data_IF_232184026487
#
_entry.id   IF_232184026487
#
_cell.length_a   1.000
_cell.length_b   1.000
_cell.length_c   1.000
_cell.angle_alpha   90.00
_cell.angle_beta   90.00
_cell.angle_gamma   90.00
#
_symmetry.space_group_name_H-M   'P 1'
#
loop_
_entity.id
_entity.type
_entity.pdbx_description
1 polymer ?
#
# COMPACT_ATOMS: atom_id res chain seq x y z
N UNK A 1 -4.93 11.00 6.87
CA UNK A 1 -4.04 11.40 5.90
C UNK A 1 -4.72 10.82 4.87
N UNK A 2 -4.35 11.81 3.48
CA UNK A 2 -4.76 11.27 2.34
C UNK A 2 -3.52 11.14 1.21
N UNK A 3 -4.01 10.13 0.43
CA UNK A 3 -2.73 9.28 -0.87
C UNK A 3 -1.57 10.61 -0.72
N UNK A 4 -2.49 11.79 -1.41
CA UNK A 4 -1.22 12.98 -1.43
C UNK A 4 -0.60 13.29 -0.24
N UNK A 5 -1.00 13.46 1.09
CA UNK A 5 -0.45 14.04 2.61
C UNK A 5 0.42 12.30 2.69
N UNK A 6 0.50 11.21 2.32
CA UNK A 6 1.06 10.03 2.50
C UNK A 6 2.24 10.07 1.69
N UNK A 7 2.35 10.47 0.50
CA UNK A 7 3.23 10.20 -0.48
C UNK A 7 4.10 11.92 -0.55
N UNK A 8 3.66 12.82 0.16
CA UNK A 8 4.59 14.04 0.14
C UNK A 8 5.59 13.02 1.47
N UNK A 9 4.65 12.85 2.68
CA UNK A 9 5.81 12.03 3.89
C UNK A 9 6.76 11.35 3.12
N UNK A 10 6.62 10.06 2.12
CA UNK A 10 7.59 9.10 2.17
C UNK A 10 8.14 9.69 0.93
N UNK A 11 7.77 10.71 0.11
CA UNK A 11 8.75 10.70 -1.21
C UNK A 11 10.04 10.35 -0.92
N UNK A 12 10.83 11.04 0.23
CA UNK A 12 12.36 10.51 -0.30
C UNK A 12 12.17 9.06 -0.74
N UNK A 13 11.24 7.61 -0.43
CA UNK A 13 11.35 6.35 -0.44
C UNK A 13 10.46 5.93 -2.24
N UNK A 14 9.85 7.44 -2.87
CA UNK A 14 9.27 7.01 -3.67
C UNK A 14 10.19 7.70 -5.01
N UNK A 15 10.88 6.76 -5.61
CA UNK A 15 11.76 7.14 -7.16
C UNK A 15 10.55 7.80 -7.99
N UNK A 16 11.41 8.77 -9.10
CA UNK A 16 11.14 9.21 -9.82
C UNK A 16 10.72 9.04 -10.77
N UNK A 17 9.63 9.19 -11.28
CA UNK A 17 8.76 8.22 -12.33
C UNK A 17 7.90 7.40 -11.59
N UNK A 18 7.59 7.03 -10.21
CA UNK A 18 6.64 5.98 -9.92
C UNK A 18 5.80 7.05 -9.31
N UNK A 19 4.48 6.36 -9.07
CA UNK A 19 3.30 7.25 -8.40
C UNK A 19 3.12 7.01 -6.22
N UNK A 20 3.57 5.90 -5.93
CA UNK A 20 3.36 6.04 -4.50
C UNK A 20 1.38 5.55 -4.82
N UNK A 21 1.17 5.81 -3.61
CA UNK A 21 -0.09 5.58 -3.12
C UNK A 21 -1.36 6.04 -3.48
N UNK A 22 -1.87 5.36 -4.63
CA UNK A 22 -2.73 5.61 -6.14
C UNK A 22 -4.07 5.81 -5.82
N UNK A 23 -4.72 5.52 -4.70
CA UNK A 23 -6.09 6.00 -4.55
C UNK A 23 -6.42 6.39 -2.60
N UNK A 24 -7.69 6.33 -2.24
CA UNK A 24 -7.93 7.43 -1.50
C UNK A 24 -8.76 6.40 -0.20
N UNK A 25 -8.64 5.71 0.72
CA UNK A 25 -9.21 5.19 1.92
C UNK A 25 -8.74 5.10 2.86
N UNK A 26 -8.81 5.81 3.87
CA UNK A 26 -8.35 5.87 5.41
C UNK A 26 -7.24 4.87 5.63
N UNK A 27 -8.81 4.12 6.03
CA UNK A 27 -7.98 2.92 6.78
C UNK A 27 -6.85 2.14 5.60
N UNK A 28 -6.74 2.28 5.02
CA UNK A 28 -5.79 1.99 3.64
C UNK A 28 -4.60 2.90 4.14
N UNK A 29 -4.75 4.30 3.79
CA UNK A 29 -3.76 4.90 4.10
C UNK A 29 -3.02 5.49 5.74
N UNK A 30 -4.16 5.17 6.59
CA UNK A 30 -3.51 4.49 8.02
C UNK A 30 -2.42 3.40 8.50
N UNK A 31 -3.16 2.12 7.57
CA UNK A 31 -2.25 0.73 7.89
C UNK A 31 -0.57 1.20 6.98
N UNK A 32 -1.08 1.84 6.11
CA UNK A 32 0.06 1.93 5.72
C UNK A 32 0.97 3.10 5.77
N UNK A 33 1.02 3.92 6.20
CA UNK A 33 1.80 5.02 7.41
C UNK A 33 2.40 4.18 8.67
N UNK A 34 1.64 3.31 9.27
CA UNK A 34 2.34 2.65 10.14
C UNK A 34 3.33 1.34 9.74
N UNK A 35 3.62 1.19 8.68
CA UNK A 35 4.11 -0.29 8.10
C UNK A 35 5.24 0.35 7.69
N UNK A 36 4.88 1.22 6.88
CA UNK A 36 6.14 2.41 6.21
C UNK A 36 7.02 2.96 7.07
N UNK A 37 6.56 2.75 8.78
CA UNK A 37 8.25 2.91 9.62
C UNK A 37 9.09 1.83 9.67
N UNK A 38 8.36 0.31 9.47
CA UNK A 38 9.22 -0.66 9.24
C UNK A 38 9.86 -0.87 7.76
N UNK A 39 9.20 -0.62 7.14
CA UNK A 39 9.44 -1.00 5.68
C UNK A 39 10.65 -0.05 5.29
N UNK A 40 10.88 1.16 5.85
CA UNK A 40 11.91 2.10 5.20
C UNK A 40 13.19 1.97 5.91
N UNK A 41 13.19 0.86 7.38
CA UNK A 41 14.10 0.13 7.58
C UNK A 41 14.65 -0.73 7.12
N UNK A 42 14.44 -1.05 5.69
CA UNK A 42 15.00 -2.24 5.00
C UNK A 42 16.17 -1.79 4.19
N UNK A 43 17.21 -2.38 3.98
CA UNK A 43 18.13 -1.79 2.49
C UNK A 43 17.41 -1.85 1.99
N UNK A 44 17.61 -0.62 0.82
CA UNK A 44 17.90 -0.13 -0.15
C UNK A 44 15.94 -0.10 -0.64
N UNK A 45 15.22 -0.10 0.34
CA UNK A 45 13.26 0.19 -0.03
C UNK A 45 13.13 1.48 -0.52
N UNK A 46 12.36 0.91 -1.73
CA UNK A 46 11.32 1.62 -3.01
C UNK A 46 10.43 1.45 -2.89
N UNK A 47 9.24 2.40 -2.56
CA UNK A 47 7.98 2.30 -2.68
C UNK A 47 7.65 2.70 -4.32
N UNK A 48 7.36 1.70 -5.34
CA UNK A 48 7.05 2.11 -6.31
C UNK A 48 5.44 2.56 -6.87
N UNK A 49 4.10 1.91 -6.54
CA UNK A 49 3.13 1.89 -6.54
C UNK A 49 2.62 0.80 -5.80
N UNK A 50 1.37 1.68 -4.84
CA UNK A 50 -0.02 1.12 -4.51
C UNK A 50 -1.70 1.66 -5.63
N UNK A 51 -1.78 0.46 -6.21
CA UNK A 51 -2.86 0.56 -7.18
C UNK A 51 -4.09 -0.40 -6.74
N UNK A 52 -5.20 0.45 -7.04
CA UNK A 52 -6.35 -0.43 -7.01
C UNK A 52 -6.83 -0.85 -8.25
N UNK A 53 -6.83 -2.17 -8.75
CA UNK A 53 -7.65 -2.50 -9.95
C UNK A 53 -8.21 -3.45 -9.55
N UNK A 54 -9.57 -3.63 -10.41
CA UNK A 54 -10.73 -4.84 -10.13
C UNK A 54 -10.68 -5.05 -8.33
N UNK A 55 -11.18 -4.22 -7.85
CA UNK A 55 -11.17 -4.41 -6.22
C UNK A 55 -10.32 -5.03 -5.52
N UNK A 56 -8.82 -5.05 -6.32
CA UNK A 56 -7.79 -5.67 -5.44
C UNK A 56 -6.51 -4.84 -5.57
N UNK A 57 -6.28 -4.72 -4.24
CA UNK A 57 -4.45 -3.77 -4.33
C UNK A 57 -3.55 -4.67 -5.08
N UNK A 58 -2.82 -3.70 -5.72
CA UNK A 58 -0.98 -4.17 -6.26
C UNK A 58 -0.25 -3.12 -5.65
N UNK A 59 0.91 -4.09 -4.31
CA UNK A 59 1.68 -3.18 -3.50
C UNK A 59 3.13 -3.81 -4.57
N UNK A 60 3.29 -2.80 -5.50
CA UNK A 60 5.07 -2.78 -5.74
C UNK A 60 5.85 -2.07 -4.99
N UNK A 61 7.22 -2.62 -4.86
CA UNK A 61 8.27 -2.29 -4.34
C UNK A 61 9.51 -2.83 -4.39
N UNK A 62 10.46 -2.22 -4.40
CA UNK A 62 12.05 -3.02 -4.46
C UNK A 62 12.81 -3.08 -3.24
N UNK A 63 13.40 -3.89 -2.92
CA UNK A 63 14.88 -3.91 -2.01
C UNK A 63 16.35 -4.25 -2.36
N UNK A 64 17.17 -4.10 -1.58
CA UNK A 64 18.09 -4.75 -1.46
C UNK A 64 18.60 -6.03 -1.59
N UNK A 65 17.31 -7.04 -0.62
CA UNK A 65 17.51 -7.81 -0.58
C UNK A 65 17.95 -9.01 -1.76
N UNK A 66 18.60 -10.05 -1.55
CA UNK A 66 19.46 -10.89 -2.88
C UNK A 66 18.16 -11.90 -2.87
N UNK A 67 17.52 -12.38 -1.87
CA UNK A 67 16.61 -13.31 -2.04
C UNK A 67 15.21 -12.99 -2.30
N UNK A 68 14.51 -12.84 -3.39
CA UNK A 68 13.32 -12.17 -4.06
C UNK A 68 12.27 -12.58 -3.36
N UNK A 69 12.22 -14.01 -2.82
CA UNK A 69 11.34 -14.49 -2.35
C UNK A 69 10.99 -14.21 -0.87
N UNK A 70 11.61 -13.37 -0.30
CA UNK A 70 11.19 -13.08 0.49
C UNK A 70 10.74 -11.47 0.01
N UNK A 71 11.12 -10.97 -0.58
CA UNK A 71 9.54 -9.91 -0.96
C UNK A 71 8.32 -10.21 -1.47
N UNK A 72 8.25 -11.21 -2.12
CA UNK A 72 7.39 -11.86 -2.82
C UNK A 72 6.71 -12.19 -1.50
N UNK A 73 6.61 -12.88 -0.51
CA UNK A 73 6.25 -13.21 0.74
C UNK A 73 5.63 -11.69 1.49
N UNK A 74 6.51 -10.81 1.66
CA UNK A 74 6.31 -9.33 2.30
C UNK A 74 4.97 -9.05 1.28
N UNK A 75 5.19 -8.88 0.01
CA UNK A 75 4.20 -8.27 -0.82
C UNK A 75 3.16 -9.17 -0.71
N UNK A 76 2.67 -10.16 -0.24
CA UNK A 76 1.36 -10.71 -0.41
C UNK A 76 1.25 -10.96 0.92
N UNK A 77 1.85 -10.74 1.87
CA UNK A 77 1.00 -10.22 3.20
C UNK A 77 0.14 -9.08 3.36
N UNK A 78 1.25 -7.89 2.82
CA UNK A 78 0.76 -6.44 2.42
C UNK A 78 -0.57 -6.20 1.77
N UNK A 79 -0.39 -6.91 0.52
CA UNK A 79 -1.35 -7.34 -0.32
C UNK A 79 -2.77 -7.69 0.53
N UNK A 80 -2.89 -8.79 1.20
CA UNK A 80 -3.85 -9.26 1.87
C UNK A 80 -4.26 -8.87 2.94
N UNK A 81 -3.92 -8.15 3.42
CA UNK A 81 -3.82 -7.11 4.42
C UNK A 81 -5.06 -5.43 4.17
N UNK A 82 -4.11 -5.36 2.69
CA UNK A 82 -4.89 -4.24 2.08
C UNK A 82 -6.93 -4.56 1.88
N UNK A 83 -6.31 -5.62 0.58
CA UNK A 83 -7.32 -6.03 0.27
C UNK A 83 -8.39 -6.44 1.24
N UNK A 84 -8.06 -6.61 2.86
CA UNK A 84 -9.14 -6.95 3.59
C UNK A 84 -9.82 -6.11 3.48
N UNK A 85 -9.17 -4.93 4.37
CA UNK A 85 -9.51 -3.15 4.37
C UNK A 85 -10.23 -2.63 2.96
N UNK A 86 -9.80 -2.66 1.96
CA UNK A 86 -10.63 -2.54 0.88
C UNK A 86 -11.59 -3.05 1.01
N UNK A 87 -11.61 -4.72 0.82
CA UNK A 87 -13.46 -5.35 1.23
C UNK A 87 -14.24 -5.06 2.36
N UNK A 88 -13.56 -5.13 3.58
CA UNK A 88 -14.95 -4.11 4.49
C UNK A 88 -14.79 -2.89 4.23
N UNK A 89 -14.62 -1.89 3.73
CA UNK A 89 -14.52 -0.45 3.23
C UNK A 89 -15.72 -0.92 2.19
N UNK A 90 -16.03 -1.57 1.40
CA UNK A 90 -16.86 -1.91 -0.47
C UNK A 90 -18.14 -2.62 1.29
N UNK A 91 -17.91 -3.40 1.59
CA UNK A 91 -19.06 -4.24 2.55
C UNK A 91 -20.28 -3.07 2.88
N UNK A 92 -18.93 -2.22 4.29
CA UNK A 92 -20.03 -1.23 4.68
C UNK A 92 -21.02 0.20 3.42
N UNK A 93 -20.26 0.02 2.23
CA UNK A 93 -20.88 0.87 1.52
C UNK A 93 -22.03 0.25 0.87
N UNK A 94 -21.90 -1.00 0.64
CA UNK A 94 -23.33 -2.34 0.46
C UNK A 94 -24.10 -2.06 1.19
N UNK A 95 -24.08 -2.16 2.32
CA UNK A 95 -24.76 -2.26 3.64
C UNK A 95 -25.76 -1.10 3.68
N UNK A 96 -24.90 0.09 3.64
CA UNK A 96 -25.86 1.12 3.14
C UNK A 96 -26.66 1.68 2.78
N UNK A 97 -26.19 1.25 0.89
CA UNK A 97 -27.37 0.99 -0.08
C UNK A 97 -28.28 0.25 -0.61
N UNK A 98 -28.08 -1.03 0.72
CA UNK A 98 -29.14 -1.45 0.80
C UNK A 98 -30.03 -1.22 1.90
N UNK A 99 -29.82 -0.63 2.86
CA UNK A 99 -30.98 -0.34 4.01
C UNK A 99 -31.39 1.05 3.74
#
# INVERSE_FOLDING_TARGET
MTANEFNEKYKPYIPEGWYGLGFDILEVTNYLDKVMEDLIMIPGFELHQVKLKFNMVRFYFETNWKDKSLEAELQYKIEGQINKLVKEDSEVGKDEMFN
#
